data_IF_289378441875
#
_entry.id   IF_289378441875
#
_cell.length_a   1.000
_cell.length_b   1.000
_cell.length_c   1.000
_cell.angle_alpha   90.00
_cell.angle_beta   90.00
_cell.angle_gamma   90.00
#
_symmetry.space_group_name_H-M   'P 1'
#
loop_
_entity.id
_entity.type
_entity.pdbx_description
1 polymer ?
#
# COMPACT_ATOMS: atom_id res chain seq x y z
N UNK A 1 -77.04 -17.90 5.39
CA UNK A 1 -76.08 -16.64 4.60
C UNK A 1 -75.14 -16.55 5.55
N UNK A 2 -73.57 -17.19 5.34
CA UNK A 2 -72.64 -16.80 5.77
C UNK A 2 -71.85 -15.83 5.80
N UNK A 3 -71.93 -14.91 6.57
CA UNK A 3 -70.64 -13.50 6.22
C UNK A 3 -69.54 -13.32 6.48
N UNK A 4 -68.53 -13.78 5.51
CA UNK A 4 -67.56 -13.38 5.77
C UNK A 4 -66.92 -12.03 5.78
N UNK A 5 -66.40 -11.45 7.25
CA UNK A 5 -65.45 -10.22 7.33
C UNK A 5 -64.79 -10.34 8.21
N UNK A 6 -63.52 -11.41 8.31
CA UNK A 6 -62.25 -11.06 9.18
C UNK A 6 -61.01 -11.46 8.33
N UNK A 7 -60.81 -9.85 7.56
CA UNK A 7 -59.36 -10.18 7.00
C UNK A 7 -58.93 -9.39 6.39
N UNK A 8 -58.43 -8.01 6.79
CA UNK A 8 -58.00 -6.79 6.51
C UNK A 8 -57.68 -6.39 7.46
N UNK A 9 -57.03 -5.97 8.42
CA UNK A 9 -55.73 -5.59 8.90
C UNK A 9 -54.62 -6.63 9.92
N UNK A 10 -53.67 -6.71 9.08
CA UNK A 10 -52.16 -7.20 9.92
C UNK A 10 -51.09 -6.87 9.13
N UNK A 11 -51.24 -6.71 7.46
CA UNK A 11 -49.75 -7.18 6.66
C UNK A 11 -49.10 -5.77 6.65
N UNK A 12 -49.86 -4.70 6.28
CA UNK A 12 -49.01 -3.08 6.50
C UNK A 12 -48.38 -3.02 8.18
N UNK A 13 -48.13 -3.95 9.34
CA UNK A 13 -47.51 -3.72 10.38
C UNK A 13 -46.33 -4.46 10.32
N UNK A 14 -46.27 -5.53 9.13
CA UNK A 14 -45.01 -6.73 9.11
C UNK A 14 -43.74 -5.52 8.82
N UNK A 15 -43.44 -4.59 8.28
CA UNK A 15 -42.84 -3.83 7.36
C UNK A 15 -41.42 -3.11 8.54
N UNK A 16 -42.37 -2.96 9.54
CA UNK A 16 -42.07 -1.74 10.40
C UNK A 16 -40.96 -2.62 11.33
N UNK A 17 -41.41 -3.73 11.78
CA UNK A 17 -40.35 -4.26 12.77
C UNK A 17 -39.17 -5.35 12.54
N UNK A 18 -38.48 -5.27 11.26
CA UNK A 18 -37.17 -5.81 10.68
C UNK A 18 -36.08 -4.30 11.00
N UNK A 19 -36.83 -3.25 11.50
CA UNK A 19 -35.33 -2.15 11.39
C UNK A 19 -35.15 -2.43 13.31
N UNK A 20 -34.23 -3.14 13.45
CA UNK A 20 -33.84 -3.24 14.93
C UNK A 20 -33.61 -1.61 15.29
N UNK A 21 -34.25 -0.84 15.61
CA UNK A 21 -34.12 0.24 16.84
C UNK A 21 -32.96 0.04 17.68
N UNK A 22 -31.75 -0.22 17.33
CA UNK A 22 -30.46 -0.20 17.99
C UNK A 22 -30.92 1.03 19.59
N UNK A 23 -31.24 0.41 20.65
CA UNK A 23 -31.12 1.73 21.82
C UNK A 23 -29.73 2.54 21.63
N UNK A 24 -29.76 2.92 20.75
CA UNK A 24 -28.22 3.19 20.58
C UNK A 24 -27.42 3.40 19.31
N UNK A 25 -26.50 4.26 19.17
CA UNK A 25 -25.80 5.07 17.68
C UNK A 25 -24.86 3.48 17.07
N UNK A 26 -25.59 3.34 16.33
CA UNK A 26 -24.31 2.60 15.61
C UNK A 26 -22.82 2.54 16.17
N UNK A 27 -21.66 1.32 15.58
CA UNK A 27 -20.61 2.13 15.68
C UNK A 27 -19.95 3.06 15.40
N UNK A 28 -18.91 3.61 15.70
CA UNK A 28 -18.23 5.15 15.87
C UNK A 28 -19.28 5.88 15.38
N UNK A 29 -21.04 6.10 15.98
CA UNK A 29 -21.90 7.42 15.93
C UNK A 29 -21.96 7.48 16.75
N UNK A 30 -22.60 8.78 17.41
CA UNK A 30 -22.56 9.53 18.48
C UNK A 30 -24.18 10.95 18.43
N UNK A 31 -24.25 11.19 18.83
CA UNK A 31 -25.45 12.15 18.82
C UNK A 31 -26.97 11.86 19.14
N UNK A 32 -27.67 12.83 19.22
CA UNK A 32 -29.56 12.36 19.12
C UNK A 32 -30.07 11.78 18.11
N UNK A 33 -29.38 12.25 16.62
CA UNK A 33 -29.90 11.45 15.62
C UNK A 33 -28.91 10.53 15.37
N UNK A 34 -27.99 10.34 16.08
CA UNK A 34 -26.38 9.43 15.62
C UNK A 34 -25.71 9.73 14.54
N UNK A 35 -25.99 11.30 14.02
CA UNK A 35 -25.50 11.69 12.68
C UNK A 35 -23.89 11.81 12.73
N UNK A 36 -23.29 12.23 14.11
CA UNK A 36 -22.19 12.71 14.35
C UNK A 36 -20.97 11.08 14.65
N UNK A 37 -19.41 11.22 13.72
CA UNK A 37 -19.06 10.20 13.86
C UNK A 37 -17.72 10.39 14.14
N UNK A 38 -17.30 9.22 14.81
CA UNK A 38 -16.13 9.34 15.88
C UNK A 38 -15.01 8.46 15.72
N UNK A 39 -14.83 8.28 14.23
CA UNK A 39 -14.03 6.93 13.83
C UNK A 39 -12.69 7.60 13.97
N UNK A 40 -12.09 8.24 15.31
CA UNK A 40 -10.74 8.16 15.57
C UNK A 40 -10.66 8.19 16.66
N UNK A 41 -11.50 7.49 17.36
CA UNK A 41 -11.40 6.69 18.55
C UNK A 41 -10.76 5.58 18.67
N UNK A 42 -10.01 5.11 19.35
CA UNK A 42 -9.64 3.64 19.58
C UNK A 42 -10.70 2.86 19.90
N UNK A 43 -11.67 2.51 19.34
CA UNK A 43 -13.28 1.39 19.65
C UNK A 43 -14.23 2.20 19.06
N UNK A 44 -15.26 2.08 20.39
CA UNK A 44 -16.63 2.84 20.35
C UNK A 44 -15.75 4.45 21.15
N UNK A 45 -17.01 5.49 21.00
CA UNK A 45 -17.07 6.60 21.53
C UNK A 45 -18.58 6.80 22.04
N UNK A 46 -18.83 7.22 23.39
CA UNK A 46 -19.77 7.77 24.15
C UNK A 46 -20.50 8.01 23.06
N UNK A 47 -21.83 7.55 23.58
CA UNK A 47 -23.27 7.66 21.86
C UNK A 47 -24.03 9.06 22.13
N UNK A 48 -23.52 10.14 23.27
CA UNK A 48 -24.23 11.08 23.88
C UNK A 48 -23.52 12.40 23.27
N UNK A 49 -22.34 12.27 23.70
CA UNK A 49 -20.93 13.42 23.46
C UNK A 49 -19.85 13.63 22.81
N UNK A 50 -19.85 12.10 22.31
CA UNK A 50 -18.92 11.56 21.21
C UNK A 50 -17.06 11.50 21.71
N UNK A 51 -17.12 11.19 23.51
CA UNK A 51 -15.82 11.33 23.89
C UNK A 51 -14.96 10.11 23.95
N UNK A 52 -14.04 9.82 23.46
CA UNK A 52 -13.10 8.31 23.23
C UNK A 52 -12.36 8.46 24.46
N UNK A 53 -12.17 6.90 24.37
CA UNK A 53 -11.40 6.43 25.66
C UNK A 53 -9.72 6.66 25.46
N UNK A 54 -9.16 6.71 23.77
CA UNK A 54 -7.92 7.19 23.43
C UNK A 54 -8.12 7.28 22.46
N UNK A 55 -7.67 7.83 21.64
CA UNK A 55 -7.84 8.31 19.81
C UNK A 55 -6.30 7.18 19.03
N UNK A 56 -6.72 6.99 18.32
CA UNK A 56 -5.90 6.49 17.32
C UNK A 56 -4.49 7.31 16.92
N UNK A 57 -3.67 7.17 16.20
CA UNK A 57 -2.03 7.35 16.75
C UNK A 57 -2.08 8.93 15.40
N UNK A 58 -1.22 10.01 15.86
CA UNK A 58 -1.24 11.26 15.48
C UNK A 58 -3.03 12.14 15.56
N UNK A 59 -3.84 11.48 16.84
CA UNK A 59 -4.77 12.50 17.51
C UNK A 59 -4.74 12.73 18.62
N UNK A 60 -5.19 13.53 18.88
CA UNK A 60 -5.14 13.83 20.14
C UNK A 60 -6.83 14.70 20.69
N UNK A 61 -6.65 15.18 22.24
CA UNK A 61 -7.89 15.37 22.71
C UNK A 61 -9.37 14.28 22.60
N UNK A 62 -9.17 13.18 23.52
CA UNK A 62 -10.17 12.11 23.73
C UNK A 62 -11.52 13.01 24.20
N UNK A 63 -11.70 13.75 24.79
CA UNK A 63 -12.52 14.87 25.20
C UNK A 63 -13.06 15.04 24.43
N UNK A 64 -12.78 15.68 23.51
CA UNK A 64 -13.30 15.86 22.08
C UNK A 64 -13.31 15.58 20.72
N UNK A 65 -13.58 14.08 21.24
CA UNK A 65 -13.96 12.98 20.22
C UNK A 65 -12.51 12.87 19.66
N UNK A 66 -11.52 13.19 19.61
CA UNK A 66 -10.17 12.53 18.68
C UNK A 66 -10.02 13.56 17.65
N UNK A 67 -10.72 14.92 17.67
CA UNK A 67 -10.77 15.79 16.54
C UNK A 67 -9.42 16.46 16.30
N UNK A 68 -8.90 16.83 16.97
CA UNK A 68 -7.42 17.47 16.91
C UNK A 68 -6.45 16.44 16.67
N UNK A 69 -5.58 16.99 15.73
CA UNK A 69 -4.22 16.22 15.43
C UNK A 69 -3.50 16.25 16.79
N UNK A 70 -1.88 15.54 16.74
CA UNK A 70 -1.01 16.03 17.69
C UNK A 70 -0.29 17.13 17.37
N UNK A 71 -0.13 18.33 18.40
CA UNK A 71 0.48 18.84 18.40
C UNK A 71 1.84 19.24 17.54
N UNK A 72 2.22 20.20 17.20
CA UNK A 72 3.59 20.87 16.62
C UNK A 72 5.05 20.19 17.28
N UNK A 73 5.75 19.46 16.40
CA UNK A 73 6.82 18.75 17.39
C UNK A 73 6.21 17.27 17.82
N UNK A 74 5.32 16.95 17.45
CA UNK A 74 4.47 15.51 18.58
C UNK A 74 4.30 14.55 17.13
N UNK A 75 4.40 13.10 17.49
CA UNK A 75 3.86 12.32 16.27
C UNK A 75 3.47 10.67 17.36
N UNK A 76 2.40 9.94 17.23
CA UNK A 76 2.50 8.77 17.29
C UNK A 76 1.31 9.07 17.98
N UNK A 77 1.45 7.45 18.67
CA UNK A 77 0.05 7.31 19.85
C UNK A 77 0.29 8.08 20.85
N UNK A 78 -0.97 8.81 21.32
CA UNK A 78 -1.13 9.67 22.30
C UNK A 78 0.42 10.81 22.27
N UNK A 79 1.04 11.34 20.81
CA UNK A 79 1.84 12.09 20.60
C UNK A 79 2.45 11.95 21.36
N UNK A 80 3.29 10.86 21.48
CA UNK A 80 4.55 10.92 22.62
C UNK A 80 6.09 10.92 21.52
N UNK A 81 5.17 10.82 20.57
CA UNK A 81 7.17 11.04 19.72
C UNK A 81 7.47 12.40 19.62
N UNK A 82 8.76 12.37 19.61
CA UNK A 82 9.87 13.64 19.03
C UNK A 82 9.66 14.06 17.99
N UNK A 83 9.68 15.20 16.93
CA UNK A 83 9.95 15.16 15.24
C UNK A 83 11.24 15.86 15.74
N UNK A 84 11.32 16.84 16.74
CA UNK A 84 12.87 17.43 16.90
C UNK A 84 14.03 15.91 17.33
N UNK A 85 13.58 15.11 17.89
CA UNK A 85 14.60 14.35 18.29
C UNK A 85 15.02 13.43 16.88
N UNK A 86 13.33 13.07 15.99
CA UNK A 86 13.46 12.49 14.99
C UNK A 86 14.16 12.86 13.70
N UNK A 87 13.44 14.07 13.55
CA UNK A 87 13.93 14.57 12.27
C UNK A 87 14.91 15.86 11.97
N UNK A 88 15.07 16.14 13.45
CA UNK A 88 15.45 17.66 13.65
C UNK A 88 14.84 18.94 13.36
N UNK A 89 13.97 18.90 13.22
CA UNK A 89 12.88 19.59 12.51
C UNK A 89 11.51 19.36 12.94
N UNK A 90 10.23 19.80 12.78
CA UNK A 90 9.02 19.26 13.00
C UNK A 90 8.39 18.16 11.86
N UNK A 91 7.87 16.92 12.29
CA UNK A 91 7.42 16.17 11.21
C UNK A 91 6.36 16.53 10.44
N UNK A 92 6.74 15.93 8.86
CA UNK A 92 5.73 16.26 8.00
C UNK A 92 3.96 15.84 8.03
N UNK A 93 3.97 14.71 8.78
CA UNK A 93 2.70 13.76 9.50
C UNK A 93 3.13 13.29 10.60
N UNK A 94 1.98 13.35 11.47
CA UNK A 94 1.53 12.88 12.99
C UNK A 94 1.63 11.43 13.62
N UNK A 95 1.14 10.65 12.40
CA UNK A 95 1.11 9.03 12.47
C UNK A 95 2.54 8.70 12.58
N UNK A 96 3.21 8.83 12.51
CA UNK A 96 4.61 7.98 11.96
C UNK A 96 5.64 8.74 12.08
N UNK A 97 5.48 10.35 12.50
CA UNK A 97 6.44 11.23 12.26
C UNK A 97 7.36 11.15 11.38
N UNK A 98 6.96 10.85 10.20
CA UNK A 98 7.61 11.16 9.02
C UNK A 98 8.38 12.70 8.69
N UNK A 99 9.85 12.14 8.36
CA UNK A 99 10.67 13.60 8.51
C UNK A 99 10.59 14.07 6.94
N UNK A 100 10.90 15.64 6.84
CA UNK A 100 10.52 15.98 5.06
C UNK A 100 12.01 15.33 5.28
N UNK A 101 11.92 15.05 3.39
CA UNK A 101 13.05 15.02 2.48
C UNK A 101 13.74 16.32 2.51
N UNK A 102 14.65 16.50 3.43
CA UNK A 102 15.91 17.51 3.07
C UNK A 102 16.28 16.96 1.63
N UNK A 103 16.29 17.55 1.06
CA UNK A 103 16.89 17.12 -0.63
C UNK A 103 18.52 16.45 -0.48
N UNK A 104 17.90 14.89 -0.30
CA UNK A 104 19.02 13.51 -0.35
C UNK A 104 18.93 13.02 -1.25
N UNK A 105 17.92 13.46 -2.01
CA UNK A 105 17.73 13.24 -3.30
C UNK A 105 19.05 13.11 -4.55
N UNK A 106 20.31 13.50 -3.80
CA UNK A 106 21.63 13.55 -4.51
C UNK A 106 22.35 11.82 -4.70
N UNK A 107 21.48 11.09 -3.96
CA UNK A 107 21.45 9.42 -4.56
C UNK A 107 20.76 9.19 -5.37
N UNK A 108 19.34 9.51 -5.58
CA UNK A 108 18.40 9.26 -6.75
C UNK A 108 19.05 10.69 -8.26
N UNK A 109 19.61 11.75 -8.00
CA UNK A 109 20.02 12.38 -9.41
C UNK A 109 21.22 11.44 -9.85
N UNK A 110 22.47 11.18 -8.94
CA UNK A 110 23.84 10.17 -8.93
C UNK A 110 22.96 8.64 -9.72
N UNK A 111 22.16 8.08 -9.30
CA UNK A 111 21.44 7.11 -10.05
C UNK A 111 21.13 7.22 -11.09
N UNK A 112 19.97 8.55 -11.41
CA UNK A 112 19.32 8.70 -12.86
C UNK A 112 20.85 9.00 -13.95
N UNK A 113 21.58 9.57 -13.43
CA UNK A 113 22.81 10.04 -14.23
C UNK A 113 24.11 8.88 -14.63
N UNK A 114 24.62 8.50 -13.43
CA UNK A 114 25.87 7.44 -13.61
C UNK A 114 25.40 6.03 -14.02
N UNK A 115 23.82 5.55 -13.75
CA UNK A 115 23.06 4.66 -14.52
C UNK A 115 23.14 4.20 -15.75
N UNK A 116 22.91 5.51 -16.75
CA UNK A 116 22.85 5.71 -17.93
C UNK A 116 23.69 6.30 -18.42
N UNK A 117 24.81 6.62 -17.56
CA UNK A 117 26.79 6.70 -18.54
C UNK A 117 26.97 5.30 -18.61
N UNK A 118 27.21 5.00 -17.51
CA UNK A 118 27.44 3.64 -17.04
C UNK A 118 27.20 2.41 -18.07
N UNK A 119 25.83 2.33 -18.42
CA UNK A 119 25.09 1.52 -19.37
C UNK A 119 26.09 1.73 -20.98
N UNK A 120 25.80 3.31 -21.04
CA UNK A 120 26.52 3.67 -22.26
C UNK A 120 28.06 3.07 -22.77
N UNK A 121 28.89 3.72 -21.73
CA UNK A 121 30.43 2.70 -21.74
C UNK A 121 30.61 1.12 -22.06
N UNK A 122 29.77 0.63 -20.61
CA UNK A 122 29.76 -0.68 -20.78
C UNK A 122 29.31 -0.74 -22.61
N UNK A 123 28.46 -0.87 -22.85
CA UNK A 123 27.50 -0.53 -24.71
C UNK A 123 28.85 -0.57 -25.24
N UNK A 124 29.69 0.38 -25.18
CA UNK A 124 30.78 0.84 -26.54
C UNK A 124 31.98 0.10 -26.05
N UNK A 125 32.17 -0.28 -25.01
CA UNK A 125 33.33 -1.42 -24.44
C UNK A 125 33.28 -3.01 -25.50
N UNK A 126 31.68 -3.86 -25.14
CA UNK A 126 31.20 -4.42 -25.94
C UNK A 126 31.25 -4.41 -27.60
N UNK A 127 30.59 -3.50 -27.95
CA UNK A 127 30.79 -3.38 -29.09
C UNK A 127 32.23 -2.85 -29.68
N UNK A 128 33.28 -2.16 -29.13
CA UNK A 128 34.76 -2.08 -29.09
C UNK A 128 35.49 -3.44 -28.94
N UNK A 129 35.47 -4.84 -27.97
CA UNK A 129 35.53 -5.77 -28.43
C UNK A 129 35.34 -6.60 -29.25
N UNK A 130 33.61 -6.12 -29.70
CA UNK A 130 32.94 -7.27 -30.09
C UNK A 130 33.27 -7.48 -31.68
N UNK A 131 33.88 -6.37 -32.43
CA UNK A 131 34.63 -6.71 -33.45
C UNK A 131 35.90 -7.85 -33.70
N UNK A 132 36.11 -8.70 -32.46
CA UNK A 132 37.09 -9.61 -33.14
C UNK A 132 36.32 -11.14 -33.70
N UNK A 133 36.07 -10.98 -34.40
CA UNK A 133 35.62 -12.52 -35.23
C UNK A 133 36.60 -12.22 -36.16
N UNK A 134 37.79 -13.60 -35.16
CA UNK A 134 38.66 -13.47 -36.25
C UNK A 134 38.16 -14.27 -37.99
N UNK A 135 38.18 -13.68 -38.76
CA UNK A 135 38.34 -14.69 -39.94
C UNK A 135 39.35 -15.62 -40.58
N UNK A 136 39.12 -16.88 -40.19
CA UNK A 136 40.00 -18.09 -40.74
C UNK A 136 39.16 -18.55 -42.14
N UNK A 137 39.70 -18.08 -43.36
CA UNK A 137 39.33 -18.09 -44.34
C UNK A 137 40.64 -18.94 -45.02
N UNK A 138 40.62 -20.50 -44.50
CA UNK A 138 41.58 -20.85 -45.90
C UNK A 138 41.48 -21.97 -46.01
N UNK A 139 40.40 -22.51 -47.08
CA UNK A 139 40.08 -23.39 -47.93
C UNK A 139 41.53 -23.28 -49.09
N UNK A 140 42.49 -24.39 -49.43
CA UNK A 140 42.64 -25.12 -50.40
C UNK A 140 42.62 -26.93 -50.30
N UNK A 141 41.99 -27.29 -51.26
CA UNK A 141 41.88 -28.28 -52.38
C UNK A 141 42.96 -29.42 -52.09
N UNK A 142 42.73 -31.01 -51.87
CA UNK A 142 42.31 -32.14 -52.32
C UNK A 142 43.40 -33.18 -51.97
N UNK A 143 43.48 -34.09 -51.41
CA UNK A 143 43.90 -35.65 -52.19
C UNK A 143 43.14 -36.72 -52.10
N UNK A 144 42.97 -37.39 -53.13
CA UNK A 144 42.20 -38.99 -52.92
C UNK A 144 42.86 -40.11 -52.07
N UNK A 145 41.88 -40.51 -51.58
CA UNK A 145 41.70 -41.96 -51.69
C UNK A 145 40.73 -42.82 -51.24
N UNK A 146 39.88 -43.10 -52.18
CA UNK A 146 38.65 -44.27 -51.82
C UNK A 146 39.58 -45.60 -52.12
N UNK A 147 39.98 -46.94 -51.37
CA UNK A 147 39.04 -47.87 -52.02
C UNK A 147 37.84 -48.92 -50.59
N UNK A 148 36.68 -49.09 -50.62
CA UNK A 148 36.31 -50.01 -51.17
C UNK A 148 36.55 -51.32 -49.60
N UNK A 149 35.10 -51.72 -49.48
CA UNK A 149 34.79 -52.96 -48.94
C UNK A 149 34.76 -53.80 -47.71
N UNK A 150 34.14 -54.64 -47.30
CA UNK A 150 33.64 -55.88 -46.49
C UNK A 150 33.17 -55.20 -45.30
N UNK A 151 31.98 -55.21 -44.84
CA UNK A 151 30.87 -56.81 -44.59
C UNK A 151 30.80 -57.37 -43.81
N UNK A 152 29.97 -57.72 -43.39
CA UNK A 152 29.50 -58.79 -41.84
C UNK A 152 30.36 -58.87 -40.78
N UNK A 153 30.61 -59.27 -39.94
CA UNK A 153 29.34 -59.97 -39.36
C UNK A 153 29.07 -60.26 -37.50
N UNK A 154 28.10 -60.31 -37.13
CA UNK A 154 27.47 -61.50 -35.84
C UNK A 154 28.47 -62.13 -34.92
N UNK A 155 28.50 -61.43 -34.05
CA UNK A 155 28.73 -62.45 -32.53
C UNK A 155 27.70 -61.82 -31.24
#
# INVERSE_FOLDING_TARGET
MKTKLNSSISILRLFVYLLPVSDGCLYQRYGEDCSKVCNRCIGNCDKVNGTCKNCVEGYTDPKAGCNKDCPLGTFGFRCKGDCALKCKEDCLERIYGTCPETASSSRYIVIIFTIPVCCALFILLVAKFGTVQSDIKSTPTSTANDPSTTDMTSR
#
